data_IF_007047695820
#
_entry.id   IF_007047695820
#
_cell.length_a   1.000
_cell.length_b   1.000
_cell.length_c   1.000
_cell.angle_alpha   90.00
_cell.angle_beta   90.00
_cell.angle_gamma   90.00
#
_symmetry.space_group_name_H-M   'P 1'
#
loop_
_entity.id
_entity.type
_entity.pdbx_description
1 polymer ?
#
# COMPACT_ATOMS: atom_id res chain seq x y z
N UNK A 1 -4.57 -13.65 17.35
CA UNK A 1 -2.91 -12.64 17.55
C UNK A 1 -2.90 -13.10 15.60
N UNK A 2 -3.32 -12.21 14.78
CA UNK A 2 -3.29 -11.81 13.68
C UNK A 2 -1.61 -11.26 13.27
N UNK A 3 -1.07 -11.51 12.98
CA UNK A 3 0.34 -10.74 12.69
C UNK A 3 0.49 -10.37 11.44
N UNK A 4 0.48 -9.10 10.97
CA UNK A 4 0.14 -8.26 10.12
C UNK A 4 1.67 -8.98 9.12
N UNK A 5 1.72 -9.75 7.83
CA UNK A 5 2.86 -10.41 7.44
C UNK A 5 2.94 -9.98 6.15
N UNK A 6 3.70 -9.22 5.60
CA UNK A 6 4.39 -8.52 4.82
C UNK A 6 5.03 -9.41 4.09
N UNK A 7 4.53 -10.31 2.92
CA UNK A 7 5.22 -11.05 2.08
C UNK A 7 5.96 -10.54 0.85
N UNK A 8 7.31 -10.45 0.93
CA UNK A 8 8.12 -10.73 -1.16
C UNK A 8 7.77 -11.51 -1.07
N UNK A 9 7.83 -11.19 -2.29
CA UNK A 9 7.47 -12.45 -3.60
C UNK A 9 8.07 -11.46 -4.87
N UNK A 10 8.76 -12.47 -5.46
CA UNK A 10 9.63 -12.00 -7.27
C UNK A 10 8.42 -12.58 -7.99
N UNK A 11 8.52 -12.58 -9.19
CA UNK A 11 7.33 -12.71 -10.04
C UNK A 11 7.50 -12.24 -11.52
N UNK A 12 6.56 -12.60 -12.29
CA UNK A 12 6.84 -12.22 -13.75
C UNK A 12 5.65 -11.66 -13.84
N UNK A 13 5.12 -10.68 -14.48
CA UNK A 13 3.95 -9.77 -14.94
C UNK A 13 3.66 -10.82 -16.25
N UNK A 14 2.50 -11.11 -15.46
CA UNK A 14 1.58 -12.33 -17.39
C UNK A 14 0.87 -11.32 -17.79
N UNK A 15 -0.21 -10.25 -16.98
CA UNK A 15 -1.29 -10.27 -18.12
C UNK A 15 -2.13 -8.88 -17.39
N UNK A 16 -2.09 -7.85 -18.24
CA UNK A 16 -2.55 -6.38 -17.56
C UNK A 16 -3.65 -6.18 -18.32
N UNK A 17 -4.62 -6.01 -17.24
CA UNK A 17 -6.31 -5.25 -17.61
C UNK A 17 -6.37 -3.61 -17.35
N UNK A 18 -7.23 -2.84 -17.17
CA UNK A 18 -7.53 -1.98 -16.84
C UNK A 18 -7.68 -1.72 -15.81
N UNK A 19 -7.93 -2.58 -14.69
CA UNK A 19 -8.69 -2.47 -13.40
C UNK A 19 -7.30 -3.08 -12.27
N UNK A 20 -7.04 -4.12 -13.47
CA UNK A 20 -5.91 -5.09 -12.01
C UNK A 20 -4.87 -5.74 -13.15
N UNK A 21 -3.60 -5.57 -12.29
CA UNK A 21 -2.79 -7.00 -13.19
C UNK A 21 -2.37 -8.17 -12.79
N UNK A 22 -2.01 -9.11 -13.10
CA UNK A 22 -1.27 -10.75 -12.28
C UNK A 22 -0.30 -10.56 -12.62
N UNK A 23 0.13 -10.70 -12.09
CA UNK A 23 1.87 -11.81 -11.72
C UNK A 23 1.78 -13.24 -11.12
N UNK A 24 2.49 -13.80 -12.09
CA UNK A 24 2.87 -15.44 -11.61
C UNK A 24 4.24 -14.74 -10.75
N UNK A 25 3.74 -15.54 -9.56
CA UNK A 25 4.48 -15.33 -8.43
C UNK A 25 5.67 -16.69 -7.85
N UNK A 26 6.69 -16.51 -8.06
CA UNK A 26 7.37 -18.05 -6.83
C UNK A 26 7.31 -17.66 -5.73
N UNK A 27 6.90 -19.02 -5.31
CA UNK A 27 6.64 -19.74 -3.56
C UNK A 27 7.83 -20.32 -3.29
N UNK A 28 8.18 -20.33 -2.28
CA UNK A 28 8.89 -21.53 -1.26
C UNK A 28 8.45 -22.84 -1.84
N UNK A 29 9.78 -23.48 -2.29
CA UNK A 29 9.48 -24.87 -2.72
C UNK A 29 9.34 -24.77 -4.22
N UNK A 30 9.19 -24.38 -5.18
CA UNK A 30 8.85 -24.33 -6.93
C UNK A 30 7.55 -24.39 -7.23
N UNK A 31 6.72 -23.85 -6.32
CA UNK A 31 5.35 -23.87 -6.43
C UNK A 31 5.43 -22.04 -7.30
N UNK A 32 4.80 -22.09 -8.71
CA UNK A 32 4.83 -20.54 -8.85
C UNK A 32 3.04 -20.26 -8.45
N UNK A 33 2.51 -19.05 -7.93
CA UNK A 33 0.78 -18.92 -7.99
C UNK A 33 0.67 -17.72 -8.52
N UNK A 34 -0.27 -17.52 -9.79
CA UNK A 34 -1.22 -16.53 -9.79
C UNK A 34 -1.71 -15.21 -9.15
N UNK A 35 -1.50 -14.53 -8.68
CA UNK A 35 -1.87 -13.39 -7.97
C UNK A 35 -2.52 -12.37 -8.90
N UNK A 36 -3.70 -11.12 -8.39
CA UNK A 36 -4.08 -10.76 -9.25
C UNK A 36 -3.98 -9.47 -8.27
N UNK A 37 -3.21 -8.05 -8.34
CA UNK A 37 -3.42 -7.10 -7.91
C UNK A 37 -4.30 -5.68 -8.29
N UNK A 38 -4.65 -4.84 -7.75
CA UNK A 38 -5.50 -3.60 -7.91
C UNK A 38 -4.35 -2.51 -7.97
N UNK A 39 -4.75 -1.62 -9.38
CA UNK A 39 -3.93 -0.33 -9.14
C UNK A 39 -3.89 0.51 -7.61
N UNK A 40 -5.61 0.38 -7.45
CA UNK A 40 -5.95 1.03 -6.03
C UNK A 40 -4.64 0.74 -5.00
N UNK A 41 -4.72 -0.52 -5.03
CA UNK A 41 -3.51 -1.32 -3.91
C UNK A 41 -2.04 -0.48 -4.15
N UNK A 42 -1.42 -0.42 -5.06
CA UNK A 42 -0.31 0.20 -5.65
C UNK A 42 -0.69 1.46 -5.14
N UNK A 43 -1.38 2.43 -5.27
CA UNK A 43 -1.73 3.89 -5.03
C UNK A 43 -1.64 4.32 -3.67
N UNK A 44 -2.54 3.33 -2.84
CA UNK A 44 -2.52 3.42 -1.64
C UNK A 44 -1.26 2.24 -0.35
N UNK A 45 -0.70 2.65 -0.95
CA UNK A 45 0.85 2.05 -0.68
C UNK A 45 0.24 0.50 -0.17
N UNK A 46 -0.36 -0.07 -0.20
CA UNK A 46 -0.32 -1.58 0.27
C UNK A 46 -0.04 -2.84 -0.40
N UNK A 47 0.67 -2.25 -1.52
CA UNK A 47 1.26 -2.92 -2.74
C UNK A 47 2.50 -2.02 -3.23
N UNK A 48 3.73 -2.53 -2.65
CA UNK A 48 4.97 -1.90 -2.93
C UNK A 48 5.71 -2.58 -4.40
N UNK A 49 5.84 -2.02 -5.74
CA UNK A 49 6.77 -2.86 -6.61
C UNK A 49 7.99 -2.68 -6.50
N UNK A 50 9.50 -3.49 -6.85
CA UNK A 50 10.46 -3.40 -7.20
C UNK A 50 11.04 -3.87 -8.49
N UNK A 51 11.51 -3.80 -8.90
CA UNK A 51 12.35 -3.88 -10.29
C UNK A 51 13.84 -4.09 -10.13
N UNK A 52 14.54 -5.26 -10.12
CA UNK A 52 16.04 -4.78 -9.88
C UNK A 52 16.54 -4.85 -8.49
N UNK A 53 15.57 -4.71 -7.35
CA UNK A 53 15.34 -3.88 -5.73
C UNK A 53 15.67 -2.17 -6.18
N UNK A 54 15.00 -1.50 -7.20
CA UNK A 54 14.78 -0.24 -6.94
C UNK A 54 13.12 -0.38 -7.27
N UNK A 55 12.94 0.72 -6.43
CA UNK A 55 10.85 0.35 -5.95
C UNK A 55 10.37 1.80 -7.83
N UNK A 56 9.71 0.82 -7.78
CA UNK A 56 9.43 1.45 -9.01
C UNK A 56 8.09 2.82 -9.00
N UNK A 57 7.89 2.99 -8.15
CA UNK A 57 6.67 3.88 -7.81
C UNK A 57 7.73 4.78 -6.51
N UNK A 58 7.64 5.93 -6.47
CA UNK A 58 8.28 6.68 -4.96
C UNK A 58 6.87 6.73 -3.85
N UNK A 59 7.20 7.19 -2.61
CA UNK A 59 6.11 6.84 -2.00
C UNK A 59 5.00 7.79 -2.08
N UNK A 60 3.85 7.75 -2.63
CA UNK A 60 2.25 8.59 -2.85
C UNK A 60 2.15 9.52 -1.56
N UNK A 61 2.40 9.21 -0.10
CA UNK A 61 2.39 9.49 0.89
C UNK A 61 4.12 10.13 1.30
N UNK A 62 4.51 11.16 1.02
CA UNK A 62 5.34 11.54 1.13
C UNK A 62 5.26 11.17 3.28
N UNK A 63 6.13 10.84 3.63
CA UNK A 63 6.25 10.64 5.29
C UNK A 63 6.20 11.76 5.50
N UNK A 64 5.24 12.35 6.09
CA UNK A 64 4.74 13.64 6.36
C UNK A 64 5.45 13.26 8.24
N UNK A 65 6.13 13.62 8.92
CA UNK A 65 6.67 13.36 10.23
C UNK A 65 5.88 13.26 11.54
N UNK A 66 4.66 14.16 10.95
CA UNK A 66 3.93 14.45 11.82
C UNK A 66 2.42 13.82 12.00
N UNK A 67 2.76 12.83 10.86
CA UNK A 67 1.20 12.31 10.71
C UNK A 67 0.70 11.00 11.45
N UNK A 68 2.22 10.32 12.53
CA UNK A 68 2.17 9.74 13.70
C UNK A 68 1.34 10.07 14.76
N UNK A 69 1.03 11.73 14.96
CA UNK A 69 0.60 12.10 15.67
C UNK A 69 -1.00 11.99 15.53
N UNK A 70 -1.82 10.77 16.67
CA UNK A 70 -2.81 10.66 17.00
C UNK A 70 -3.83 11.93 16.88
N UNK A 71 -4.53 12.39 15.99
CA UNK A 71 -5.54 13.27 15.99
C UNK A 71 -6.27 13.72 17.53
N UNK A 72 -5.41 14.15 17.85
CA UNK A 72 -5.85 14.73 19.20
C UNK A 72 -7.79 15.19 18.97
N UNK A 73 -8.46 14.06 19.82
CA UNK A 73 -10.13 14.54 19.84
C UNK A 73 -10.46 15.54 20.24
N UNK A 74 -11.28 16.38 19.00
CA UNK A 74 -12.02 17.13 19.83
C UNK A 74 -12.30 18.04 21.23
N UNK A 75 -12.20 19.25 21.55
CA UNK A 75 -12.94 19.51 22.15
C UNK A 75 -13.13 21.13 22.43
N UNK A 76 -14.50 21.14 21.35
CA UNK A 76 -15.07 22.47 21.27
C UNK A 76 -14.40 23.60 22.09
N UNK A 77 -14.98 24.94 21.59
CA UNK A 77 -15.36 26.05 21.82
C UNK A 77 -15.88 26.53 20.66
N UNK A 78 -17.37 26.69 20.39
CA UNK A 78 -18.11 27.49 20.01
C UNK A 78 -18.65 28.52 20.83
N UNK A 79 -18.45 29.60 20.59
CA UNK A 79 -19.51 30.73 20.65
C UNK A 79 -18.55 32.18 20.10
N UNK A 80 -18.28 32.82 19.01
CA UNK A 80 -18.89 33.59 18.76
C UNK A 80 -20.06 34.10 18.70
N UNK A 81 -20.56 34.80 20.37
CA UNK A 81 -21.48 36.02 19.15
C UNK A 81 -21.48 36.90 20.94
N UNK A 82 -21.45 38.49 20.70
CA UNK A 82 -22.81 39.04 21.06
C UNK A 82 -22.35 40.14 22.48
N UNK A 83 -21.61 41.07 22.48
CA UNK A 83 -21.63 42.54 23.22
C UNK A 83 -20.82 42.98 24.00
#
# INVERSE_FOLDING_TARGET
>A
MGRSKIVESEGVLMQVHPQLFILEVDRKRGRTARQSYQYVDVLTGMVELSQNGEPLFEPFVPENPLADTPAAVDEREEETVLS
#
